data_IF_619123850401
#
_entry.id   IF_619123850401
#
_cell.length_a   1.000
_cell.length_b   1.000
_cell.length_c   1.000
_cell.angle_alpha   90.00
_cell.angle_beta   90.00
_cell.angle_gamma   90.00
#
_symmetry.space_group_name_H-M   'P 1'
#
loop_
_entity.id
_entity.type
_entity.pdbx_description
1 polymer ?
#
# COMPACT_ATOMS: atom_id res chain seq x y z
N UNK A 1 -12.61 -17.60 13.89
CA UNK A 1 -11.16 -17.63 13.34
C UNK A 1 -11.25 -18.11 12.67
N UNK A 2 -10.41 -17.79 11.22
CA UNK A 2 -10.20 -18.36 9.85
C UNK A 2 -8.56 -19.14 9.73
N UNK A 3 -8.16 -20.18 9.34
CA UNK A 3 -6.92 -20.44 9.30
C UNK A 3 -6.92 -22.32 9.29
N UNK A 4 -5.91 -22.93 9.20
CA UNK A 4 -5.59 -24.06 9.37
C UNK A 4 -4.48 -24.71 10.19
N UNK A 5 -4.28 -25.94 10.47
CA UNK A 5 -3.41 -27.06 11.57
C UNK A 5 -2.89 -27.87 10.33
N UNK A 6 -1.39 -27.66 10.90
CA UNK A 6 -0.39 -28.62 10.15
C UNK A 6 0.58 -29.86 10.92
N UNK A 7 1.07 -30.79 10.49
CA UNK A 7 1.97 -30.90 11.33
C UNK A 7 3.17 -31.35 10.49
N UNK A 8 4.14 -31.26 11.30
CA UNK A 8 5.92 -31.56 10.69
C UNK A 8 6.40 -32.93 10.33
N UNK A 9 7.17 -33.21 9.52
CA UNK A 9 7.52 -34.12 9.58
C UNK A 9 8.68 -34.83 11.03
N UNK A 10 8.63 -34.12 11.79
CA UNK A 10 9.39 -34.46 13.13
C UNK A 10 8.00 -34.29 14.02
N UNK A 11 6.74 -34.35 13.57
CA UNK A 11 5.69 -34.50 14.55
C UNK A 11 5.30 -33.07 15.42
N UNK A 12 5.71 -32.44 14.68
CA UNK A 12 5.06 -30.42 15.80
C UNK A 12 4.09 -30.31 14.76
N UNK A 13 3.37 -29.90 15.36
CA UNK A 13 1.63 -29.21 15.08
C UNK A 13 1.86 -27.73 15.32
N UNK A 14 1.57 -27.23 14.22
CA UNK A 14 1.22 -25.61 14.39
C UNK A 14 -0.17 -25.31 13.36
N UNK A 15 -0.36 -24.43 14.43
CA UNK A 15 -1.70 -23.26 13.65
C UNK A 15 -1.38 -22.41 12.77
N UNK A 16 -1.78 -21.72 11.64
CA UNK A 16 -1.90 -20.33 10.66
C UNK A 16 -3.08 -20.15 11.29
N UNK A 17 -3.37 -19.00 11.64
CA UNK A 17 -4.28 -18.14 11.91
C UNK A 17 -4.00 -17.05 11.83
N UNK A 18 -4.96 -15.85 11.63
CA UNK A 18 -4.67 -14.66 11.49
C UNK A 18 -5.18 -13.89 12.67
N UNK A 19 -4.76 -12.61 12.88
CA UNK A 19 -5.27 -11.05 14.15
C UNK A 19 -5.70 -10.64 13.20
N UNK A 20 -7.01 -9.90 13.29
CA UNK A 20 -7.46 -8.70 12.53
C UNK A 20 -6.66 -7.87 13.67
N UNK A 21 -6.26 -6.34 12.29
CA UNK A 21 -5.23 -5.78 12.63
C UNK A 21 -5.42 -4.21 11.98
N UNK A 22 -6.79 -3.79 11.85
CA UNK A 22 -7.69 -3.00 11.55
C UNK A 22 -7.34 -2.15 9.83
N UNK A 23 -7.49 -1.84 9.36
CA UNK A 23 -6.91 -0.80 8.19
C UNK A 23 -5.85 -1.87 7.52
N UNK A 24 -4.82 -2.28 8.49
CA UNK A 24 -3.54 -3.47 7.82
C UNK A 24 -4.08 -4.36 7.17
N UNK A 25 -5.34 -5.05 7.72
CA UNK A 25 -5.98 -6.27 7.71
C UNK A 25 -5.68 -7.11 8.30
N UNK A 26 -5.89 -8.72 7.42
CA UNK A 26 -5.51 -9.51 8.54
C UNK A 26 -3.98 -10.17 8.74
N UNK A 27 -3.55 -10.20 9.65
CA UNK A 27 -2.08 -10.53 9.95
C UNK A 27 -1.85 -11.80 10.48
N UNK A 28 -1.44 -12.39 9.29
CA UNK A 28 -1.06 -14.33 9.71
C UNK A 28 -0.16 -14.19 10.98
N UNK A 29 -0.60 -15.49 11.83
CA UNK A 29 -0.03 -15.67 13.27
C UNK A 29 -0.17 -17.10 13.22
N UNK A 30 1.52 -17.44 13.27
CA UNK A 30 1.85 -18.80 13.25
C UNK A 30 1.73 -19.38 15.12
N UNK A 31 1.23 -20.36 15.27
CA UNK A 31 0.95 -21.33 16.70
C UNK A 31 1.49 -22.20 17.11
N UNK A 32 2.36 -22.84 18.13
CA UNK A 32 2.38 -23.76 18.44
C UNK A 32 1.25 -24.82 18.83
N UNK A 33 0.94 -25.76 18.12
CA UNK A 33 -0.36 -26.55 18.73
C UNK A 33 0.20 -28.01 19.67
N UNK A 34 -1.29 -28.15 20.69
CA UNK A 34 -0.55 -29.54 21.40
C UNK A 34 -1.76 -30.18 21.46
N UNK A 35 -2.23 -31.15 22.07
CA UNK A 35 -3.38 -32.20 22.01
C UNK A 35 -3.85 -32.28 23.37
N UNK A 36 -4.63 -32.12 24.09
CA UNK A 36 -5.38 -32.87 24.91
C UNK A 36 -6.95 -33.23 24.60
N UNK A 37 -6.83 -34.30 25.69
CA UNK A 37 -8.12 -35.10 25.13
C UNK A 37 -8.96 -35.09 23.76
N UNK A 38 -7.50 -35.23 22.84
CA UNK A 38 -8.00 -35.44 21.32
C UNK A 38 -8.57 -34.07 21.31
N UNK A 39 -8.27 -32.95 21.87
CA UNK A 39 -8.84 -31.23 21.40
C UNK A 39 -7.23 -30.66 21.09
N UNK A 40 -7.28 -30.04 19.81
CA UNK A 40 -6.09 -28.72 19.84
C UNK A 40 -5.81 -27.72 20.48
N UNK A 41 -4.79 -27.44 21.29
CA UNK A 41 -4.49 -26.54 22.18
C UNK A 41 -3.81 -25.69 21.80
N UNK A 42 -3.99 -24.20 21.36
CA UNK A 42 -3.49 -23.64 20.83
C UNK A 42 -2.22 -22.70 21.66
N UNK A 43 -1.31 -22.27 21.03
CA UNK A 43 -0.34 -21.41 21.71
C UNK A 43 0.63 -21.81 22.90
N UNK A 44 0.85 -21.28 23.40
CA UNK A 44 2.03 -21.20 24.44
C UNK A 44 0.85 -20.91 26.47
N UNK A 45 1.10 -21.70 26.78
CA UNK A 45 -0.29 -21.59 28.00
C UNK A 45 -1.91 -20.41 27.85
N UNK A 46 -1.72 -20.60 27.22
CA UNK A 46 -3.60 -20.13 26.37
C UNK A 46 -2.85 -19.11 26.12
N UNK A 47 -1.90 -18.55 25.75
CA UNK A 47 -1.27 -16.74 24.86
C UNK A 47 -0.75 -17.32 23.60
N UNK A 48 -0.90 -16.17 23.13
CA UNK A 48 0.03 -16.14 21.46
C UNK A 48 1.52 -16.10 21.88
N UNK A 49 2.42 -16.72 21.67
CA UNK A 49 3.64 -16.49 21.90
C UNK A 49 4.42 -15.24 20.97
N UNK A 50 5.38 -14.36 21.61
CA UNK A 50 5.45 -13.45 20.84
C UNK A 50 6.64 -13.67 19.74
N UNK A 51 7.16 -14.69 19.75
CA UNK A 51 8.51 -15.31 19.06
C UNK A 51 7.93 -17.16 19.58
N UNK A 52 8.20 -17.68 18.05
CA UNK A 52 8.13 -19.05 18.71
C UNK A 52 9.81 -19.58 17.45
N UNK A 53 10.13 -20.59 17.90
CA UNK A 53 11.42 -21.46 17.06
C UNK A 53 11.22 -22.51 16.14
N UNK A 54 11.40 -21.72 15.05
CA UNK A 54 11.07 -23.23 13.87
C UNK A 54 12.26 -23.80 12.83
N UNK A 55 12.84 -24.88 12.65
CA UNK A 55 13.13 -25.40 11.66
C UNK A 55 12.91 -25.04 10.27
N UNK A 56 13.92 -24.12 9.63
CA UNK A 56 13.24 -23.94 8.14
C UNK A 56 13.38 -25.26 7.18
N UNK A 57 13.08 -25.50 6.92
CA UNK A 57 12.86 -26.87 5.74
C UNK A 57 14.16 -26.60 4.14
N UNK A 58 14.49 -25.12 4.40
CA UNK A 58 15.61 -24.33 3.69
C UNK A 58 16.23 -23.71 3.98
N UNK A 59 17.78 -23.94 4.49
CA UNK A 59 18.50 -23.37 4.93
C UNK A 59 19.31 -23.00 3.86
N UNK A 60 19.32 -21.28 4.14
CA UNK A 60 20.33 -20.53 3.03
C UNK A 60 19.52 -20.06 2.32
N UNK A 61 18.17 -19.91 2.32
CA UNK A 61 17.15 -19.45 1.53
C UNK A 61 16.78 -17.94 1.99
N UNK A 62 17.14 -17.20 0.58
CA UNK A 62 16.89 -15.77 1.36
C UNK A 62 15.46 -15.59 0.65
N UNK A 63 14.35 -15.24 1.58
CA UNK A 63 13.19 -14.55 1.53
C UNK A 63 13.42 -13.41 0.77
N UNK A 64 12.51 -12.94 -0.47
CA UNK A 64 12.26 -11.45 -0.99
C UNK A 64 11.56 -11.04 -0.05
N UNK A 65 11.45 -9.83 0.28
CA UNK A 65 10.81 -8.83 0.98
C UNK A 65 9.50 -8.55 -0.01
N UNK A 66 7.99 -8.50 0.85
CA UNK A 66 7.00 -8.43 0.36
C UNK A 66 6.34 -6.95 0.05
N UNK A 67 7.30 -6.10 0.28
CA UNK A 67 7.05 -4.49 -0.34
C UNK A 67 8.67 -3.85 -0.46
N UNK A 68 8.78 -2.60 -1.21
CA UNK A 68 10.16 -2.18 -0.75
C UNK A 68 9.77 -1.07 -2.13
N UNK A 69 11.35 -0.41 -2.39
CA UNK A 69 11.63 0.61 -3.53
C UNK A 69 11.69 -0.01 -4.62
N UNK A 70 11.48 0.13 -5.36
CA UNK A 70 11.33 0.10 -7.26
C UNK A 70 12.10 1.66 -8.04
N UNK A 71 13.32 1.22 -8.65
CA UNK A 71 13.28 2.22 -9.75
C UNK A 71 13.10 1.92 -11.28
N UNK A 72 12.08 0.71 -11.35
CA UNK A 72 11.97 0.43 -12.18
C UNK A 72 12.53 -0.06 -13.43
N UNK A 73 13.64 0.06 -13.25
CA UNK A 73 15.46 -0.45 -14.02
C UNK A 73 14.85 -1.97 -14.58
N UNK A 74 14.47 -2.48 -14.13
CA UNK A 74 14.78 -4.14 -13.98
C UNK A 74 13.25 -4.67 -14.78
N UNK A 75 12.37 -3.76 -15.07
CA UNK A 75 11.07 -4.18 -15.41
C UNK A 75 10.39 -3.95 -14.13
N UNK A 76 8.85 -4.45 -13.67
CA UNK A 76 8.00 -4.65 -12.28
C UNK A 76 8.45 -5.88 -11.50
N UNK A 77 8.60 -5.79 -10.52
CA UNK A 77 9.43 -6.46 -9.56
C UNK A 77 8.32 -6.67 -9.14
N UNK A 78 8.23 -8.60 -8.21
CA UNK A 78 6.89 -9.04 -8.37
C UNK A 78 6.11 -9.00 -6.89
N UNK A 79 6.46 -7.80 -6.51
CA UNK A 79 5.95 -6.94 -4.99
C UNK A 79 4.78 -5.84 -5.62
N UNK A 80 4.61 -5.66 -6.95
CA UNK A 80 3.90 -4.91 -7.69
C UNK A 80 2.73 -5.55 -7.66
N UNK A 81 1.41 -5.31 -7.74
CA UNK A 81 -0.22 -5.64 -8.20
C UNK A 81 -0.40 -4.68 -8.64
N UNK A 82 -1.76 -5.28 -9.70
CA UNK A 82 -2.28 -4.39 -9.87
C UNK A 82 -4.06 -4.61 -9.19
N UNK A 83 -4.45 -3.04 -8.84
CA UNK A 83 -5.54 -2.72 -8.48
C UNK A 83 -6.88 -3.28 -9.17
N UNK A 84 -6.83 -3.43 -10.86
CA UNK A 84 -7.63 -4.44 -11.60
C UNK A 84 -6.72 -5.11 -12.68
N UNK A 85 -7.67 -5.75 -13.21
CA UNK A 85 -6.90 -6.39 -14.87
C UNK A 85 -5.83 -5.24 -15.15
N UNK A 86 -4.45 -5.37 -15.50
CA UNK A 86 -3.81 -4.54 -16.22
C UNK A 86 -4.39 -4.71 -17.74
N UNK A 87 -4.79 -3.01 -18.28
CA UNK A 87 -4.36 -3.35 -19.57
C UNK A 87 -2.94 -2.38 -20.38
N UNK A 88 -2.26 -3.57 -21.01
CA UNK A 88 -1.03 -2.78 -21.24
C UNK A 88 -0.58 -1.95 -22.30
N UNK A 89 -1.82 -1.47 -22.93
CA UNK A 89 -2.02 -0.63 -24.19
C UNK A 89 -1.84 0.74 -23.39
N UNK A 90 -2.36 0.31 -22.26
CA UNK A 90 -2.74 2.25 -21.40
C UNK A 90 -1.54 2.04 -20.67
N UNK A 91 -0.31 1.79 -20.48
CA UNK A 91 0.86 1.58 -19.47
C UNK A 91 2.13 1.29 -20.12
N UNK A 92 2.96 1.96 -20.06
CA UNK A 92 4.63 2.04 -20.45
C UNK A 92 5.21 1.51 -19.47
N UNK A 93 6.51 1.10 -19.48
CA UNK A 93 7.41 0.98 -18.11
C UNK A 93 8.96 1.07 -19.55
N UNK A 94 9.61 1.80 -19.10
CA UNK A 94 10.87 2.37 -19.73
C UNK A 94 11.71 2.11 -18.61
N UNK A 95 12.61 0.76 -18.56
CA UNK A 95 13.34 0.65 -17.94
C UNK A 95 14.66 1.12 -18.03
N UNK A 96 15.00 1.90 -19.03
CA UNK A 96 16.32 2.78 -19.16
C UNK A 96 16.32 3.97 -18.83
N UNK A 97 15.03 4.47 -18.84
CA UNK A 97 14.47 5.87 -17.97
C UNK A 97 13.88 5.73 -16.15
N UNK A 98 13.96 4.35 -15.70
CA UNK A 98 13.28 3.99 -14.81
C UNK A 98 11.62 4.61 -14.30
N UNK A 99 11.01 4.48 -15.39
CA UNK A 99 9.52 5.45 -15.64
C UNK A 99 8.68 4.31 -15.67
N UNK A 100 7.71 4.72 -14.83
CA UNK A 100 6.21 4.03 -15.35
C UNK A 100 5.32 4.66 -15.66
N UNK A 101 4.87 4.62 -16.67
CA UNK A 101 3.64 5.99 -17.54
C UNK A 101 2.47 5.28 -17.97
N UNK A 102 1.22 5.76 -17.04
CA UNK A 102 0.14 5.41 -17.32
C UNK A 102 -0.63 6.53 -18.36
N UNK A 103 -1.10 5.53 -19.14
CA UNK A 103 -1.97 6.67 -20.11
C UNK A 103 -3.64 6.57 -19.73
N UNK A 104 -4.10 7.24 -19.32
CA UNK A 104 -5.73 7.33 -19.38
C UNK A 104 -7.03 6.80 -20.07
N UNK A 105 -7.38 5.51 -19.83
CA UNK A 105 -8.40 4.87 -20.94
C UNK A 105 -9.87 5.32 -21.04
N UNK A 106 -9.98 6.09 -19.80
CA UNK A 106 -11.36 6.07 -19.07
C UNK A 106 -11.32 7.32 -18.21
N UNK A 107 -12.47 8.08 -18.31
CA UNK A 107 -12.69 9.27 -17.27
C UNK A 107 -13.39 8.50 -16.04
N UNK A 108 -12.40 8.02 -14.75
CA UNK A 108 -12.81 7.34 -13.64
C UNK A 108 -13.25 8.60 -12.57
N UNK A 109 -14.64 8.49 -12.10
CA UNK A 109 -14.72 9.23 -10.99
C UNK A 109 -14.67 9.06 -9.02
N UNK A 110 -13.89 7.40 -9.47
CA UNK A 110 -13.54 6.79 -8.18
C UNK A 110 -12.30 5.94 -8.75
N UNK A 111 -11.26 6.61 -7.79
CA UNK A 111 -9.75 6.33 -7.64
C UNK A 111 -9.82 4.72 -7.23
N UNK A 112 -10.45 4.05 -7.04
CA UNK A 112 -10.87 2.32 -6.88
C UNK A 112 -11.07 2.02 -8.43
N UNK A 113 -11.28 2.83 -9.07
CA UNK A 113 -11.93 2.64 -11.44
C UNK A 113 -10.66 2.44 -11.95
N UNK A 114 -9.78 3.07 -11.02
CA UNK A 114 -8.51 3.56 -11.86
C UNK A 114 -7.53 2.48 -12.43
N UNK A 115 -7.33 1.83 -13.54
CA UNK A 115 -7.05 0.90 -14.17
C UNK A 115 -5.42 1.05 -14.41
N UNK A 116 -4.52 -0.14 -14.46
CA UNK A 116 -2.98 0.21 -14.38
C UNK A 116 -2.59 0.99 -13.51
N UNK A 117 -3.51 0.93 -11.73
CA UNK A 117 -2.99 1.57 -10.82
C UNK A 117 -1.95 0.26 -10.01
N UNK A 118 -0.54 0.88 -9.86
CA UNK A 118 0.32 -0.25 -9.29
C UNK A 118 0.57 0.09 -7.53
N UNK A 119 0.40 -1.07 -6.84
CA UNK A 119 0.09 -0.87 -5.29
C UNK A 119 1.13 -2.21 -5.07
N UNK A 120 1.08 -1.61 -3.47
CA UNK A 120 2.09 -2.65 -2.64
C UNK A 120 1.36 -2.70 -1.41
N UNK A 121 1.08 -3.77 -0.31
CA UNK A 121 0.76 -3.47 0.81
C UNK A 121 1.45 -2.62 1.69
N UNK A 122 0.78 -2.29 2.60
CA UNK A 122 1.21 -1.86 3.63
C UNK A 122 1.58 -2.45 5.26
N UNK A 123 2.52 -1.96 5.44
CA UNK A 123 3.31 -3.15 6.62
C UNK A 123 3.20 -2.20 7.93
N UNK A 124 2.54 -2.82 9.05
CA UNK A 124 2.14 -3.09 10.62
C UNK A 124 3.56 -3.10 11.31
N UNK A 125 3.69 -2.06 11.92
CA UNK A 125 2.97 -1.17 12.75
C UNK A 125 3.24 -0.23 11.93
N UNK A 126 3.88 0.42 10.91
CA UNK A 126 3.93 1.43 10.05
C UNK A 126 4.89 1.87 9.03
N UNK A 127 4.59 2.69 8.02
CA UNK A 127 4.85 2.32 7.03
C UNK A 127 5.11 4.00 6.26
N UNK A 128 5.97 4.10 5.22
CA UNK A 128 5.94 4.88 4.50
C UNK A 128 6.11 5.16 3.02
N UNK A 129 5.40 5.64 1.81
CA UNK A 129 5.31 5.27 0.54
C UNK A 129 5.97 6.97 -0.30
N UNK A 130 6.88 6.87 -0.69
CA UNK A 130 7.33 8.30 -1.71
C UNK A 130 6.63 7.62 -2.85
N UNK A 131 6.54 8.61 -4.10
CA UNK A 131 6.82 8.60 -5.40
C UNK A 131 7.09 10.00 -6.26
N UNK A 132 8.07 10.07 -7.03
CA UNK A 132 8.07 11.09 -8.41
C UNK A 132 6.79 10.95 -9.02
N UNK A 133 6.78 11.93 -9.21
CA UNK A 133 5.71 12.09 -10.60
C UNK A 133 5.62 13.56 -11.51
N UNK A 134 5.87 12.86 -12.75
CA UNK A 134 5.97 14.08 -14.25
C UNK A 134 4.34 14.32 -14.53
N UNK A 135 3.67 15.41 -14.38
CA UNK A 135 2.68 15.66 -14.81
C UNK A 135 2.46 16.58 -16.10
N UNK A 136 4.04 16.28 -16.60
CA UNK A 136 3.27 17.19 -17.51
C UNK A 136 2.60 17.19 -18.95
N UNK A 137 2.19 15.99 -19.40
CA UNK A 137 1.25 15.34 -19.80
C UNK A 137 -0.35 15.65 -19.47
N UNK A 138 -0.80 15.59 -18.11
CA UNK A 138 -2.05 15.89 -17.63
C UNK A 138 -2.51 16.57 -18.61
N UNK A 139 -4.07 16.48 -19.03
CA UNK A 139 -5.02 17.12 -19.40
C UNK A 139 -5.50 17.55 -18.41
N UNK A 140 -6.88 18.63 -18.38
CA UNK A 140 -7.58 19.42 -17.46
C UNK A 140 -8.12 18.20 -16.77
N UNK A 141 -8.42 18.46 -15.78
CA UNK A 141 -9.05 17.97 -14.54
C UNK A 141 -8.40 16.33 -14.15
N UNK A 142 -7.27 15.94 -14.86
CA UNK A 142 -7.06 14.80 -14.49
C UNK A 142 -6.10 14.69 -13.10
N UNK A 143 -5.45 13.66 -12.56
CA UNK A 143 -5.02 13.42 -11.36
C UNK A 143 -3.83 12.59 -11.25
N UNK A 144 -3.00 12.91 -11.01
CA UNK A 144 -1.80 11.60 -10.65
C UNK A 144 -1.26 11.57 -9.86
N UNK A 145 -0.81 10.70 -8.95
CA UNK A 145 -0.27 10.68 -7.56
C UNK A 145 -0.26 9.46 -6.36
N UNK A 146 0.15 9.60 -5.34
CA UNK A 146 -0.12 8.54 -4.12
C UNK A 146 -1.54 7.95 -3.67
N UNK A 147 -1.38 7.21 -3.53
CA UNK A 147 -2.63 6.90 -1.98
C UNK A 147 -2.08 5.42 -1.37
N UNK A 148 -2.98 5.85 -0.26
CA UNK A 148 -3.43 4.86 0.83
C UNK A 148 -5.18 4.23 0.19
N UNK A 149 -4.67 3.02 -0.60
CA UNK A 149 -6.15 2.42 -1.37
C UNK A 149 -6.79 1.52 -1.10
N UNK A 150 -8.20 1.42 -0.47
CA UNK A 150 -9.03 0.81 0.20
C UNK A 150 -10.75 1.33 -0.31
N UNK A 151 -11.44 0.87 -0.21
CA UNK A 151 -13.07 1.59 -0.18
C UNK A 151 -13.42 3.03 0.66
N UNK A 152 -12.61 2.89 1.28
CA UNK A 152 -12.19 4.45 1.66
C UNK A 152 -10.52 4.71 1.06
N UNK A 153 -10.40 5.65 0.77
CA UNK A 153 -8.74 6.34 0.52
C UNK A 153 -8.61 7.35 0.90
N UNK A 154 -7.08 7.62 1.41
CA UNK A 154 -6.33 8.83 1.22
C UNK A 154 -5.56 9.02 0.10
N UNK A 155 -5.72 10.25 -1.04
CA UNK A 155 -4.46 10.35 -1.49
C UNK A 155 -4.42 11.37 -2.36
N UNK A 156 -2.68 12.24 -2.44
CA UNK A 156 -2.43 13.10 -2.72
C UNK A 156 -1.72 13.17 -4.00
N UNK A 157 -1.91 13.88 -4.71
CA UNK A 157 -1.44 14.04 -6.22
C UNK A 157 -1.56 15.81 -6.48
N UNK A 158 -0.87 15.65 -8.10
CA UNK A 158 -1.29 16.75 -8.89
C UNK A 158 -2.29 16.77 -9.52
N UNK A 159 -2.75 18.05 -10.10
CA UNK A 159 -4.24 18.23 -10.94
C UNK A 159 -3.77 18.92 -12.20
N UNK A 160 -4.24 19.11 -13.10
CA UNK A 160 -4.32 20.59 -14.10
C UNK A 160 -5.55 21.21 -13.91
N UNK A 161 -5.24 22.53 -13.72
CA UNK A 161 -7.21 23.05 -13.80
C UNK A 161 -6.69 24.57 -14.02
N UNK A 162 -7.22 24.72 -15.40
CA UNK A 162 -7.31 26.21 -15.75
C UNK A 162 -5.81 26.69 -16.28
N UNK A 163 -5.34 25.49 -16.83
CA UNK A 163 -4.12 25.62 -17.17
C UNK A 163 -2.54 25.65 -16.39
N UNK A 164 -2.94 25.67 -15.01
CA UNK A 164 -1.98 25.59 -13.78
C UNK A 164 -2.01 24.32 -13.48
N UNK A 165 -0.81 24.09 -12.70
CA UNK A 165 -0.59 22.92 -11.79
C UNK A 165 -0.94 23.48 -10.15
N UNK A 166 -1.54 22.17 -9.48
CA UNK A 166 -2.12 22.46 -8.27
C UNK A 166 -1.94 21.06 -7.44
N UNK A 167 -1.96 21.28 -6.15
CA UNK A 167 -1.20 20.12 -5.01
C UNK A 167 -2.48 19.83 -4.31
N UNK A 168 -3.25 18.67 -4.74
CA UNK A 168 -4.45 18.43 -3.43
C UNK A 168 -4.59 16.93 -2.60
N UNK A 169 -5.05 16.37 -2.02
CA UNK A 169 -5.50 15.99 -1.23
C UNK A 169 -6.81 15.78 -1.27
N UNK A 170 -7.05 14.25 -1.98
CA UNK A 170 -8.41 13.67 -1.94
C UNK A 170 -8.70 12.70 -0.54
N UNK A 171 -9.84 12.37 0.05
CA UNK A 171 -10.32 11.59 1.02
C UNK A 171 -11.57 11.71 0.97
N UNK A 172 -11.63 9.94 0.55
CA UNK A 172 -12.89 9.34 1.11
C UNK A 172 -13.02 8.32 2.13
N UNK A 173 -14.23 8.74 2.92
CA UNK A 173 -14.53 8.45 4.29
C UNK A 173 -15.58 6.88 3.94
N UNK A 174 -16.11 6.11 5.17
CA UNK A 174 -16.93 5.42 5.21
C UNK A 174 -17.78 5.75 4.81
N UNK A 175 -18.21 6.82 4.95
CA UNK A 175 -19.67 7.76 4.42
C UNK A 175 -20.00 7.56 2.92
N UNK A 176 -18.77 7.42 2.41
CA UNK A 176 -18.68 7.50 0.70
C UNK A 176 -18.47 8.47 0.36
N UNK A 177 -18.68 10.06 1.04
CA UNK A 177 -18.41 11.21 0.83
C UNK A 177 -16.64 11.15 0.37
N UNK A 178 -16.41 11.98 -0.47
CA UNK A 178 -15.20 12.51 -1.24
C UNK A 178 -15.02 13.79 -1.18
N UNK A 179 -14.48 14.76 0.06
CA UNK A 179 -13.69 15.43 0.17
C UNK A 179 -12.75 15.63 -0.37
N UNK A 180 -12.09 16.90 -1.19
CA UNK A 180 -11.42 17.58 -1.52
C UNK A 180 -10.91 19.14 -1.12
N UNK A 181 -9.37 19.08 -0.74
CA UNK A 181 -9.04 19.98 -0.44
C UNK A 181 -8.53 21.43 -1.60
N UNK A 182 -8.81 22.44 -0.88
CA UNK A 182 -8.30 23.46 -2.15
C UNK A 182 -7.11 22.92 -2.59
N UNK A 183 -6.95 23.50 -4.23
CA UNK A 183 -5.73 23.14 -4.51
C UNK A 183 -4.44 24.18 -4.12
N UNK A 184 -3.11 24.29 -4.38
CA UNK A 184 -2.47 24.80 -4.15
C UNK A 184 -1.76 24.80 -5.32
N UNK A 185 -1.34 26.36 -5.84
CA UNK A 185 -1.00 26.57 -7.07
C UNK A 185 0.35 25.98 -6.76
N UNK A 186 1.23 25.25 -8.05
CA UNK A 186 2.23 25.08 -8.17
C UNK A 186 2.97 25.59 -9.34
N UNK A 187 4.20 25.92 -9.62
CA UNK A 187 4.86 25.98 -10.48
C UNK A 187 5.51 25.08 -11.55
N UNK A 188 5.72 24.04 -10.82
CA UNK A 188 6.71 22.82 -11.21
C UNK A 188 5.46 21.94 -11.61
N UNK A 189 5.56 20.78 -12.55
CA UNK A 189 4.80 19.78 -13.19
C UNK A 189 5.68 18.78 -12.89
N UNK A 190 6.77 18.79 -12.27
CA UNK A 190 7.05 17.45 -11.50
C UNK A 190 7.24 17.49 -9.87
N UNK A 191 7.03 16.71 -9.03
CA UNK A 191 6.16 16.89 -7.82
C UNK A 191 6.95 15.14 -7.01
N UNK A 192 7.30 15.72 -5.87
CA UNK A 192 7.75 14.34 -4.74
C UNK A 192 5.94 14.37 -4.40
N UNK A 193 5.56 13.55 -4.09
CA UNK A 193 4.42 12.76 -2.90
C UNK A 193 5.00 12.07 -2.05
N UNK A 194 4.59 11.93 -0.34
CA UNK A 194 4.81 11.07 0.26
C UNK A 194 3.25 10.74 1.12
N UNK A 195 3.43 9.31 1.27
CA UNK A 195 1.99 8.97 2.50
C UNK A 195 2.75 8.35 3.64
N UNK A 196 2.50 8.97 4.78
CA UNK A 196 3.11 7.68 5.97
C UNK A 196 1.72 7.27 6.48
N UNK A 197 1.66 6.12 7.16
CA UNK A 197 0.43 5.35 7.74
C UNK A 197 0.73 4.88 9.19
N UNK A 198 0.07 4.90 10.03
CA UNK A 198 0.27 4.59 11.45
C UNK A 198 -0.65 3.77 12.06
N UNK A 199 -0.64 2.24 11.96
CA UNK A 199 -1.78 1.33 12.14
C UNK A 199 -1.20 0.40 13.68
N UNK A 200 -0.47 1.44 14.46
CA UNK A 200 0.12 0.98 15.60
C UNK A 200 -1.56 1.26 17.04
N UNK A 201 -1.48 0.17 17.50
CA UNK A 201 -2.63 0.35 18.39
C UNK A 201 -4.26 0.21 17.23
N UNK A 202 -4.61 0.04 16.16
CA UNK A 202 -5.67 0.41 15.36
C UNK A 202 -5.91 2.06 15.28
N UNK A 203 -5.07 3.30 15.24
CA UNK A 203 -5.08 4.06 15.24
C UNK A 203 -5.54 4.43 13.39
N UNK A 204 -5.19 4.01 12.58
CA UNK A 204 -5.34 3.75 10.93
C UNK A 204 -5.45 4.95 10.46
N UNK A 205 -4.45 5.52 11.00
CA UNK A 205 -4.23 7.05 10.46
C UNK A 205 -3.15 6.85 8.82
N UNK A 206 -3.45 7.95 8.05
CA UNK A 206 -2.66 7.83 6.90
C UNK A 206 -2.43 9.80 6.87
N UNK A 207 -1.32 10.02 6.76
CA UNK A 207 -0.81 11.61 6.60
C UNK A 207 -0.41 12.02 4.72
N UNK A 208 -0.52 12.92 3.97
CA UNK A 208 0.06 13.04 3.22
C UNK A 208 0.60 14.53 3.30
N UNK A 209 1.89 14.33 2.32
CA UNK A 209 3.23 15.33 1.91
C UNK A 209 3.18 15.52 0.84
N UNK A 210 3.79 16.44 0.29
CA UNK A 210 4.45 16.95 -1.08
C UNK A 210 5.45 17.76 -1.05
N UNK A 211 6.37 17.71 -1.69
CA UNK A 211 7.76 19.05 -2.00
C UNK A 211 8.01 18.68 -3.26
N UNK A 212 8.75 19.59 -3.59
CA UNK A 212 9.00 20.43 -4.92
C UNK A 212 10.65 19.86 -4.91
N UNK A 213 11.31 19.60 -5.96
CA UNK A 213 12.51 19.36 -5.84
C UNK A 213 13.37 18.34 -4.41
N UNK A 214 14.45 19.29 -3.95
CA UNK A 214 15.33 19.32 -2.74
C UNK A 214 14.58 20.30 -1.30
N UNK A 215 13.30 20.71 -1.68
CA UNK A 215 12.70 21.57 -0.61
C UNK A 215 12.49 20.38 0.43
N UNK A 216 11.45 21.18 1.62
CA UNK A 216 11.01 20.44 2.56
C UNK A 216 9.72 19.47 2.29
N UNK A 217 9.47 18.76 2.83
CA UNK A 217 8.07 17.87 2.80
C UNK A 217 7.04 18.57 3.46
N UNK A 218 6.05 19.06 2.77
CA UNK A 218 4.84 20.31 2.93
C UNK A 218 3.60 19.37 3.50
N UNK A 219 3.11 19.11 4.42
CA UNK A 219 1.90 18.59 4.96
C UNK A 219 0.62 19.05 3.96
N UNK A 220 -0.19 18.22 3.73
CA UNK A 220 -1.55 18.74 2.95
C UNK A 220 -2.68 17.59 3.40
N UNK A 221 -3.92 18.57 3.57
CA UNK A 221 -5.29 17.92 4.15
C UNK A 221 -4.91 18.15 5.38
N UNK A 222 -6.04 16.64 6.03
CA UNK A 222 -6.37 16.12 7.35
C UNK A 222 -5.77 15.10 7.31
N UNK A 223 -5.58 14.56 8.49
CA UNK A 223 -5.50 12.78 8.51
C UNK A 223 -6.63 12.64 8.47
N UNK A 224 -6.09 10.99 7.70
CA UNK A 224 -7.06 10.00 7.07
C UNK A 224 -7.87 8.97 7.77
N UNK A 225 -8.68 8.76 8.55
CA UNK A 225 -9.24 7.53 9.08
C UNK A 225 -9.92 6.50 8.64
#
# INVERSE_FOLDING_TARGET
AQGGIVDTPDGKWYAMLFQDSGAVGRIPILLPVTWKDHFPVFGQNGHVPEEIEVHSTRPGYIYQPLVGSDDFCNGLLPRWQFNHDPDPRYYHLDALQGTYTITTREVCTELTQAVNTLTQRMSYPSCAAEVTVDASALKEGDVAGLCALQSCYAAVGITKHHGKYEVLMLDKKEDGILDMTEGTVVESHQMDFRLEADFCNMKDEARCYYRIGKGDWLPIGSVHK
#
